data_IF_791677553111
#
_entry.id   IF_791677553111
#
_cell.length_a   1.000
_cell.length_b   1.000
_cell.length_c   1.000
_cell.angle_alpha   90.00
_cell.angle_beta   90.00
_cell.angle_gamma   90.00
#
_symmetry.space_group_name_H-M   'P 1'
#
loop_
_entity.id
_entity.type
_entity.pdbx_description
1 polymer ?
#
# COMPACT_ATOMS: atom_id res chain seq x y z
N UNK A 1 9.76 -25.52 -0.99
CA UNK A 1 8.09 -26.30 -0.87
C UNK A 1 7.16 -25.31 -1.73
N UNK A 2 6.05 -25.83 -1.73
CA UNK A 2 4.77 -24.91 -1.59
C UNK A 2 3.38 -25.22 -1.37
N UNK A 3 3.18 -26.72 -1.31
CA UNK A 3 2.06 -27.02 -0.60
C UNK A 3 2.59 -27.91 0.61
N UNK A 4 2.97 -28.20 2.09
CA UNK A 4 3.51 -28.45 3.21
C UNK A 4 2.68 -27.84 4.70
N UNK A 5 2.60 -28.64 5.48
CA UNK A 5 2.08 -30.32 5.73
C UNK A 5 0.92 -29.44 5.88
N UNK A 6 -0.71 -30.46 5.85
CA UNK A 6 -1.88 -30.70 6.17
C UNK A 6 -3.12 -29.73 5.78
N UNK A 7 -2.68 -29.17 4.87
CA UNK A 7 -4.14 -28.15 3.68
C UNK A 7 -4.33 -29.58 2.82
N UNK A 8 -5.49 -30.15 2.40
CA UNK A 8 -5.56 -30.94 1.71
C UNK A 8 -6.73 -30.66 0.27
N UNK A 9 -6.22 -29.62 0.35
CA UNK A 9 -6.72 -28.93 -1.33
C UNK A 9 -6.74 -27.55 -1.64
N UNK A 10 -6.55 -26.73 -2.09
CA UNK A 10 -6.51 -25.33 -3.05
C UNK A 10 -5.23 -24.58 -2.80
N UNK A 11 -4.24 -24.47 -3.92
CA UNK A 11 -2.71 -23.80 -3.75
C UNK A 11 -2.88 -22.46 -4.72
N UNK A 12 -2.73 -21.85 -4.07
CA UNK A 12 -2.68 -19.99 -5.05
C UNK A 12 -0.92 -19.52 -4.73
N UNK A 13 -0.68 -19.75 -6.56
CA UNK A 13 1.04 -19.32 -6.95
C UNK A 13 0.79 -17.99 -7.30
N UNK A 14 0.92 -17.09 -6.39
CA UNK A 14 1.79 -15.67 -7.50
C UNK A 14 3.25 -15.62 -8.05
N UNK A 15 3.53 -15.64 -8.97
CA UNK A 15 4.58 -15.94 -9.89
C UNK A 15 5.15 -14.21 -9.91
N UNK A 16 5.97 -14.29 -9.42
CA UNK A 16 6.88 -12.86 -9.93
C UNK A 16 7.37 -12.07 -11.32
N UNK A 17 6.83 -10.99 -11.48
CA UNK A 17 7.57 -10.78 -13.16
C UNK A 17 8.93 -10.52 -13.47
N UNK A 18 9.63 -11.51 -14.32
CA UNK A 18 10.96 -11.87 -14.41
C UNK A 18 11.68 -10.96 -15.91
N UNK A 19 12.83 -10.42 -15.61
CA UNK A 19 13.13 -9.31 -16.58
C UNK A 19 13.30 -10.88 -17.98
N UNK A 20 12.94 -10.01 -19.29
CA UNK A 20 13.64 -11.10 -20.40
C UNK A 20 14.25 -10.82 -21.35
N UNK A 21 14.70 -11.15 -22.12
CA UNK A 21 15.96 -10.36 -23.63
C UNK A 21 15.04 -9.16 -24.22
N UNK A 22 13.99 -9.33 -24.34
CA UNK A 22 13.17 -9.09 -25.15
C UNK A 22 11.63 -8.66 -24.55
N UNK A 23 11.56 -7.35 -24.47
CA UNK A 23 10.09 -6.91 -23.63
C UNK A 23 9.53 -5.85 -24.38
N UNK A 24 8.33 -5.24 -23.78
CA UNK A 24 7.57 -4.63 -24.14
C UNK A 24 7.64 -3.25 -22.79
N UNK A 25 7.89 -2.15 -23.49
CA UNK A 25 7.17 -0.74 -22.17
C UNK A 25 5.84 -0.63 -22.20
N UNK A 26 5.14 -0.86 -21.35
CA UNK A 26 3.68 -0.67 -21.12
C UNK A 26 3.58 0.05 -19.97
N UNK A 27 2.66 1.74 -20.41
CA UNK A 27 2.23 2.77 -19.30
C UNK A 27 0.65 2.32 -19.54
N UNK A 28 -0.01 2.43 -18.32
CA UNK A 28 -1.26 2.11 -18.02
C UNK A 28 -2.07 3.49 -17.41
N UNK A 29 -2.67 4.11 -17.94
CA UNK A 29 -3.30 5.20 -16.97
C UNK A 29 -5.11 4.63 -16.81
N UNK A 30 -5.61 4.37 -15.98
CA UNK A 30 -6.97 3.96 -15.72
C UNK A 30 -7.60 4.92 -15.26
N UNK A 31 -8.55 5.57 -15.48
CA UNK A 31 -9.59 6.91 -14.78
C UNK A 31 -11.00 6.33 -14.58
N UNK A 32 -11.62 6.33 -13.51
CA UNK A 32 -13.06 6.04 -13.45
C UNK A 32 -13.87 7.01 -12.24
N UNK A 33 -14.82 6.66 -11.94
CA UNK A 33 -15.64 7.07 -10.97
C UNK A 33 -15.47 7.05 -9.66
N UNK A 34 -15.68 8.02 -8.62
CA UNK A 34 -15.25 8.25 -7.11
C UNK A 34 -14.07 8.04 -7.34
N UNK A 35 -13.40 9.27 -7.89
CA UNK A 35 -12.26 9.35 -7.44
C UNK A 35 -10.86 8.20 -7.99
N UNK A 36 -11.23 7.19 -8.83
CA UNK A 36 -10.46 6.15 -9.08
C UNK A 36 -9.83 6.22 -10.29
N UNK A 37 -8.29 6.24 -10.11
CA UNK A 37 -7.26 6.73 -10.78
C UNK A 37 -6.25 5.65 -10.32
N UNK A 38 -5.86 5.48 -11.18
CA UNK A 38 -4.27 3.96 -11.26
C UNK A 38 -3.51 4.17 -12.29
N UNK A 39 -2.27 4.40 -11.80
CA UNK A 39 -1.06 4.39 -13.25
C UNK A 39 -0.49 3.25 -12.86
N UNK A 40 0.38 2.60 -14.04
CA UNK A 40 1.11 1.51 -13.95
C UNK A 40 2.29 1.62 -15.22
N UNK A 41 3.28 1.66 -14.95
CA UNK A 41 4.67 1.53 -15.71
C UNK A 41 4.94 0.10 -15.55
N UNK A 42 5.27 -0.43 -16.41
CA UNK A 42 6.17 -1.83 -16.95
C UNK A 42 7.10 -1.33 -17.96
N UNK A 43 8.55 -1.03 -17.22
CA UNK A 43 9.92 -0.58 -18.35
C UNK A 43 10.59 -2.42 -18.28
N UNK A 44 11.05 -2.34 -19.10
CA UNK A 44 12.07 -3.31 -19.73
C UNK A 44 12.67 -3.10 -20.51
N UNK A 45 14.19 -2.89 -19.89
CA UNK A 45 15.58 -2.57 -20.55
C UNK A 45 16.12 -4.06 -20.80
N UNK A 46 16.90 -4.03 -22.01
CA UNK A 46 18.43 -5.11 -22.17
C UNK A 46 19.30 -4.14 -22.11
N UNK A 47 20.62 -4.61 -20.80
CA UNK A 47 21.49 -4.03 -20.64
C UNK A 47 22.91 -4.45 -20.68
N UNK A 48 23.11 -4.67 -22.20
CA UNK A 48 23.80 -5.31 -23.26
C UNK A 48 23.51 -6.71 -23.68
N UNK A 49 24.77 -7.78 -23.98
CA UNK A 49 24.39 -9.08 -24.13
C UNK A 49 23.71 -10.15 -23.12
N UNK A 50 23.98 -9.69 -21.95
CA UNK A 50 23.45 -10.66 -20.64
C UNK A 50 23.12 -10.09 -19.55
N UNK A 51 22.66 -9.28 -19.81
CA UNK A 51 22.08 -8.17 -18.55
C UNK A 51 20.97 -7.63 -18.76
N UNK A 52 19.70 -7.67 -18.05
CA UNK A 52 18.00 -7.16 -18.14
C UNK A 52 17.92 -6.79 -16.75
N UNK A 53 16.80 -5.67 -16.93
CA UNK A 53 16.65 -4.92 -15.91
C UNK A 53 14.89 -5.01 -16.38
N UNK A 54 14.22 -5.09 -15.63
CA UNK A 54 12.81 -4.99 -15.26
C UNK A 54 12.00 -3.65 -14.26
N UNK A 55 11.32 -3.11 -14.56
CA UNK A 55 10.83 -2.15 -13.12
C UNK A 55 9.50 -2.01 -13.70
N UNK A 56 8.64 -2.20 -12.84
CA UNK A 56 7.13 -2.20 -12.35
C UNK A 56 7.14 -1.01 -11.03
N UNK A 57 6.43 0.16 -11.56
CA UNK A 57 5.26 0.79 -10.77
C UNK A 57 3.95 0.75 -11.05
N UNK A 58 3.07 1.05 -9.79
CA UNK A 58 1.85 1.16 -9.41
C UNK A 58 1.52 2.19 -8.83
N UNK A 59 0.68 2.98 -8.96
CA UNK A 59 0.39 3.80 -8.01
C UNK A 59 -1.73 3.62 -8.22
N UNK A 60 -2.42 3.77 -7.06
CA UNK A 60 -3.78 3.40 -7.33
C UNK A 60 -4.01 4.15 -6.20
N UNK A 61 -5.15 5.44 -6.32
CA UNK A 61 -5.63 5.93 -5.62
C UNK A 61 -7.42 5.58 -6.01
N UNK A 62 -7.93 5.49 -5.04
CA UNK A 62 -9.45 4.80 -5.18
C UNK A 62 -10.41 5.89 -3.60
N UNK A 63 -11.46 6.56 -4.29
CA UNK A 63 -11.71 7.56 -2.91
C UNK A 63 -13.05 7.92 -3.01
N UNK A 64 -14.58 7.13 -2.15
CA UNK A 64 -15.40 7.70 -1.86
C UNK A 64 -14.85 8.04 -0.62
N UNK A 65 -15.82 8.35 0.45
CA UNK A 65 -16.15 8.51 1.63
C UNK A 65 -15.18 7.87 2.62
N UNK A 66 -15.35 8.89 3.67
CA UNK A 66 -13.79 8.63 4.47
C UNK A 66 -13.01 7.19 4.78
N UNK A 67 -14.47 6.28 5.01
CA UNK A 67 -13.78 5.10 5.64
C UNK A 67 -14.05 3.79 3.97
N UNK A 68 -13.86 4.63 2.80
CA UNK A 68 -14.05 3.65 1.82
C UNK A 68 -13.37 4.63 0.63
N UNK A 69 -11.56 4.42 1.17
CA UNK A 69 -10.67 4.65 0.21
C UNK A 69 -9.47 3.98 0.42
N UNK A 70 -9.17 3.22 -0.80
CA UNK A 70 -7.81 2.44 -1.09
C UNK A 70 -6.63 3.32 -1.73
N UNK A 71 -5.66 3.59 -1.51
CA UNK A 71 -4.87 4.07 -1.96
C UNK A 71 -3.31 3.13 -1.69
N UNK A 72 -3.04 2.68 -3.03
CA UNK A 72 -1.94 1.63 -3.20
C UNK A 72 -0.66 2.45 -3.73
N UNK A 73 0.75 2.00 -3.32
CA UNK A 73 1.81 2.30 -3.93
C UNK A 73 2.83 1.39 -3.98
N UNK A 74 2.94 1.02 -4.95
CA UNK A 74 3.96 -0.32 -5.17
C UNK A 74 5.00 0.06 -6.16
N UNK A 75 6.17 -0.42 -5.97
CA UNK A 75 7.29 -0.38 -6.98
C UNK A 75 8.15 -1.97 -6.66
N UNK A 76 8.40 -2.44 -7.90
CA UNK A 76 8.77 -3.88 -8.01
C UNK A 76 9.96 -3.68 -9.46
N UNK A 77 11.64 -4.09 -8.53
CA UNK A 77 12.63 -4.24 -9.56
C UNK A 77 13.24 -5.36 -9.66
N UNK A 78 13.44 -5.81 -11.07
CA UNK A 78 14.10 -7.39 -10.98
C UNK A 78 15.00 -7.55 -11.97
N UNK A 79 15.99 -7.79 -11.70
CA UNK A 79 17.59 -7.35 -12.39
C UNK A 79 17.86 -9.26 -12.68
N UNK A 80 18.28 -9.96 -13.74
CA UNK A 80 18.50 -10.96 -14.00
C UNK A 80 20.48 -10.49 -15.07
N UNK A 81 21.58 -11.17 -14.12
CA UNK A 81 22.63 -11.22 -14.54
C UNK A 81 22.93 -12.49 -15.13
N UNK A 82 23.74 -12.60 -16.60
CA UNK A 82 23.83 -13.97 -16.46
C UNK A 82 25.81 -14.23 -16.74
N UNK A 83 26.72 -14.36 -15.84
CA UNK A 83 27.91 -14.53 -15.94
C UNK A 83 28.25 -15.62 -16.84
N UNK A 84 28.57 -15.61 -17.98
CA UNK A 84 28.72 -16.29 -19.44
C UNK A 84 27.75 -16.34 -20.48
N UNK A 85 28.01 -16.75 -21.30
CA UNK A 85 27.08 -16.30 -23.06
C UNK A 85 25.65 -15.84 -22.48
N UNK A 86 24.80 -15.00 -21.48
CA UNK A 86 24.27 -14.54 -21.75
C UNK A 86 22.54 -15.38 -20.63
N UNK A 87 21.58 -14.90 -20.63
CA UNK A 87 20.07 -15.54 -20.05
C UNK A 87 19.89 -17.29 -20.97
N UNK A 88 19.71 -18.02 -20.01
CA UNK A 88 19.76 -19.17 -20.40
C UNK A 88 20.91 -20.42 -20.77
N UNK A 89 22.34 -19.41 -19.50
CA UNK A 89 23.34 -20.25 -19.74
C UNK A 89 23.41 -20.81 -18.75
N UNK A 90 24.85 -21.48 -18.33
CA UNK A 90 25.21 -22.49 -17.24
C UNK A 90 24.86 -21.80 -16.31
N UNK A 91 25.12 -20.45 -15.57
CA UNK A 91 24.95 -19.87 -14.47
C UNK A 91 24.47 -18.93 -14.89
N UNK A 92 23.04 -18.66 -13.86
CA UNK A 92 22.15 -17.07 -13.94
C UNK A 92 21.84 -16.79 -12.52
N UNK A 93 21.86 -15.87 -12.06
CA UNK A 93 21.56 -14.71 -11.34
C UNK A 93 20.65 -13.49 -10.93
N UNK A 94 19.01 -13.84 -10.59
CA UNK A 94 17.81 -13.27 -11.00
C UNK A 94 18.35 -12.74 -9.16
N UNK A 95 18.03 -11.11 -8.98
CA UNK A 95 17.48 -10.73 -8.17
C UNK A 95 16.32 -9.68 -8.69
N UNK A 96 15.41 -9.33 -7.13
CA UNK A 96 14.28 -9.22 -7.39
C UNK A 96 14.14 -8.65 -5.75
N UNK A 97 13.14 -7.02 -6.16
CA UNK A 97 13.12 -6.59 -5.28
C UNK A 97 11.94 -6.11 -5.16
N UNK A 98 10.92 -5.93 -3.95
CA UNK A 98 9.24 -5.86 -4.23
C UNK A 98 8.96 -4.95 -3.37
N UNK A 99 8.46 -3.76 -3.11
CA UNK A 99 7.88 -2.94 -2.24
C UNK A 99 6.31 -2.73 -2.73
N UNK A 100 5.71 -2.93 -1.63
CA UNK A 100 4.00 -2.63 -1.49
C UNK A 100 3.50 -1.97 -0.16
N UNK A 101 3.23 -0.60 -0.40
CA UNK A 101 2.71 0.53 0.60
C UNK A 101 0.75 0.42 0.63
N UNK A 102 0.26 -0.21 1.01
CA UNK A 102 -0.96 -0.01 1.00
C UNK A 102 -1.79 0.49 2.08
N UNK A 103 -3.09 2.04 2.00
CA UNK A 103 -3.35 2.23 3.09
C UNK A 103 -4.78 2.50 2.57
N UNK A 104 -6.00 1.80 3.35
CA UNK A 104 -7.00 1.85 2.62
C UNK A 104 -8.26 2.16 3.79
N UNK A 105 -9.20 2.33 3.85
CA UNK A 105 -10.19 2.43 4.70
C UNK A 105 -10.89 0.89 5.08
N UNK A 106 -11.54 1.03 5.70
CA UNK A 106 -11.84 -0.57 6.43
C UNK A 106 -13.47 -0.38 6.11
N UNK A 107 -13.87 -0.82 5.42
CA UNK A 107 -15.55 -1.46 5.07
C UNK A 107 -15.63 -2.95 5.81
N UNK A 108 -16.89 -2.02 6.79
CA UNK A 108 -17.52 -3.15 7.69
C UNK A 108 -18.72 -3.42 6.95
N UNK A 109 -19.32 -3.08 5.80
CA UNK A 109 -20.67 -3.00 4.96
C UNK A 109 -21.43 -2.48 5.56
N UNK A 110 -23.06 -3.54 5.91
CA UNK A 110 -24.18 -3.26 6.01
C UNK A 110 -24.85 -3.84 7.40
N UNK A 111 -25.10 -3.49 8.02
CA UNK A 111 -25.53 -4.62 9.48
C UNK A 111 -26.58 -5.22 9.01
N UNK A 112 -26.11 -6.69 9.71
CA UNK A 112 -26.79 -7.74 9.40
C UNK A 112 -27.64 -7.96 11.27
N UNK A 113 -28.88 -7.83 11.41
CA UNK A 113 -29.22 -7.47 12.40
C UNK A 113 -30.77 -8.46 12.68
N UNK A 114 -31.17 -8.53 13.86
CA UNK A 114 -32.34 -8.78 14.08
C UNK A 114 -33.45 -7.47 14.27
N UNK A 115 -34.31 -7.70 13.72
CA UNK A 115 -35.17 -6.60 13.75
C UNK A 115 -35.85 -6.19 15.19
N UNK A 116 -35.71 -7.49 15.79
CA UNK A 116 -36.49 -7.05 17.21
C UNK A 116 -35.69 -8.36 18.37
N UNK A 117 -35.53 -7.38 19.22
CA UNK A 117 -34.83 -8.60 20.37
C UNK A 117 -35.50 -10.01 20.47
N UNK A 118 -35.15 -10.65 20.52
CA UNK A 118 -35.32 -12.55 20.57
C UNK A 118 -35.59 -12.96 19.23
N UNK A 119 -35.74 -11.99 18.64
CA UNK A 119 -35.46 -12.83 16.96
C UNK A 119 -34.43 -13.47 16.64
N UNK A 120 -34.69 -14.63 15.55
CA UNK A 120 -33.90 -15.46 15.09
C UNK A 120 -33.69 -14.82 13.53
N UNK A 121 -34.91 -14.23 12.80
CA UNK A 121 -34.77 -13.49 11.11
C UNK A 121 -33.85 -12.65 11.77
N UNK A 122 -32.80 -12.94 10.71
CA UNK A 122 -31.65 -11.90 10.30
C UNK A 122 -32.13 -11.07 9.16
N UNK A 123 -31.97 -9.64 9.23
CA UNK A 123 -31.74 -8.95 7.67
C UNK A 123 -31.10 -7.74 7.59
N UNK A 124 -30.73 -7.64 6.39
CA UNK A 124 -30.24 -6.39 6.21
C UNK A 124 -31.19 -5.45 6.23
N UNK A 125 -30.42 -4.14 7.27
CA UNK A 125 -30.92 -3.11 7.39
C UNK A 125 -31.63 -2.41 6.36
N UNK A 126 -32.91 -1.86 5.90
CA UNK A 126 -33.38 -1.00 4.80
C UNK A 126 -32.63 0.22 4.32
N UNK A 127 -31.43 0.60 4.80
CA UNK A 127 -30.21 1.83 5.11
C UNK A 127 -29.96 1.71 2.79
N UNK A 128 -29.49 2.66 2.80
CA UNK A 128 -28.79 3.42 1.32
C UNK A 128 -27.99 2.34 1.54
N UNK A 129 -27.43 1.72 0.24
CA UNK A 129 -26.16 0.78 -0.04
C UNK A 129 -25.17 1.64 -0.42
N UNK A 130 -24.95 3.30 0.00
CA UNK A 130 -23.99 4.09 -0.28
C UNK A 130 -23.74 4.54 1.33
N UNK A 131 -24.50 4.26 2.56
CA UNK A 131 -24.17 4.50 3.87
C UNK A 131 -22.74 3.83 4.22
N UNK A 132 -21.74 4.49 5.08
CA UNK A 132 -20.57 4.10 5.59
C UNK A 132 -20.70 4.33 7.32
N UNK A 133 -20.41 3.04 7.74
CA UNK A 133 -20.49 3.16 9.11
C UNK A 133 -19.05 3.28 9.75
N UNK A 134 -18.26 3.03 8.99
CA UNK A 134 -16.94 3.20 9.36
C UNK A 134 -16.64 4.92 10.22
N UNK A 135 -15.41 4.80 10.99
CA UNK A 135 -15.12 6.11 11.66
C UNK A 135 -13.88 6.57 10.41
N UNK A 136 -13.87 8.02 10.72
CA UNK A 136 -12.49 8.59 9.75
C UNK A 136 -11.41 7.74 10.64
N UNK A 137 -11.18 7.50 11.99
CA UNK A 137 -10.06 6.94 12.20
C UNK A 137 -10.11 5.47 11.95
N UNK A 138 -11.04 4.85 11.10
CA UNK A 138 -10.53 3.19 10.99
C UNK A 138 -9.99 3.03 9.50
N UNK A 139 -8.53 2.60 9.60
CA UNK A 139 -7.51 2.56 8.46
C UNK A 139 -6.77 1.42 8.83
N UNK A 140 -6.76 0.99 7.41
CA UNK A 140 -6.10 -0.59 7.20
C UNK A 140 -4.48 -0.02 6.77
N UNK A 141 -3.44 0.31 7.12
CA UNK A 141 -2.12 0.53 7.24
C UNK A 141 -1.13 -0.96 6.55
N UNK A 142 -1.13 -1.48 5.46
CA UNK A 142 -0.30 -2.50 5.17
C UNK A 142 1.50 -2.17 4.39
N UNK A 143 2.02 -3.19 4.52
CA UNK A 143 3.47 -2.68 3.42
C UNK A 143 3.86 -4.54 3.53
N UNK A 144 4.63 -4.44 2.33
CA UNK A 144 5.38 -6.00 1.99
C UNK A 144 6.53 -5.74 1.14
N UNK A 145 7.39 -5.95 1.54
CA UNK A 145 8.99 -5.58 1.30
C UNK A 145 9.67 -7.24 1.20
N UNK A 146 10.32 -7.75 0.05
CA UNK A 146 10.86 -8.41 0.15
C UNK A 146 12.05 -8.28 -1.00
N UNK A 147 13.29 -8.99 -0.44
CA UNK A 147 14.66 -9.02 -1.83
C UNK A 147 14.19 -10.29 -1.83
N UNK A 148 14.22 -10.72 -2.86
CA UNK A 148 14.67 -11.95 -3.71
C UNK A 148 16.32 -12.04 -4.04
N UNK A 149 16.83 -13.11 -3.98
CA UNK A 149 17.72 -13.86 -4.29
C UNK A 149 18.21 -14.76 -4.55
N UNK A 150 18.47 -15.34 -6.21
CA UNK A 150 18.64 -16.90 -6.76
C UNK A 150 19.54 -17.11 -7.70
N UNK A 151 20.26 -18.24 -7.31
CA UNK A 151 21.12 -18.82 -8.25
C UNK A 151 20.54 -19.77 -8.91
N UNK A 152 21.38 -19.70 -10.31
CA UNK A 152 20.13 -21.10 -11.14
C UNK A 152 21.86 -21.82 -11.98
N UNK A 153 22.12 -22.65 -11.54
CA UNK A 153 23.33 -23.38 -12.41
C UNK A 153 22.77 -24.87 -13.33
N UNK A 154 22.76 -24.89 -14.28
CA UNK A 154 22.71 -25.85 -14.96
C UNK A 154 23.82 -26.72 -15.28
N UNK A 155 23.83 -28.18 -14.69
CA UNK A 155 24.36 -29.05 -15.01
C UNK A 155 24.60 -29.39 -16.43
N UNK A 156 25.62 -29.77 -16.74
CA UNK A 156 25.87 -30.39 -18.17
C UNK A 156 25.00 -31.63 -18.22
N UNK A 157 24.37 -32.64 -19.73
CA UNK A 157 23.84 -33.72 -19.13
C UNK A 157 24.57 -35.07 -19.15
N UNK A 158 25.03 -35.79 -18.38
CA UNK A 158 25.89 -36.94 -18.25
C UNK A 158 24.90 -38.22 -18.69
N UNK A 159 23.15 -37.83 -19.00
CA UNK A 159 21.92 -38.31 -18.96
C UNK A 159 21.20 -37.71 -19.62
N UNK A 160 19.86 -38.15 -20.58
CA UNK A 160 18.63 -37.21 -21.28
C UNK A 160 18.20 -36.69 -20.21
N UNK A 161 18.75 -35.68 -18.98
CA UNK A 161 17.96 -35.04 -18.64
C UNK A 161 18.57 -34.12 -17.76
N UNK A 162 18.21 -32.69 -18.27
CA UNK A 162 19.07 -31.58 -17.92
C UNK A 162 18.75 -31.57 -16.39
N UNK A 163 20.12 -31.64 -15.58
CA UNK A 163 19.37 -31.23 -14.44
C UNK A 163 19.84 -29.97 -13.93
N UNK A 164 19.21 -29.25 -12.91
CA UNK A 164 19.11 -27.91 -12.82
C UNK A 164 18.96 -27.58 -11.38
N UNK A 165 19.74 -26.97 -10.56
CA UNK A 165 20.29 -26.91 -9.00
C UNK A 165 19.72 -25.07 -9.32
N UNK A 166 18.81 -25.02 -8.04
CA UNK A 166 18.77 -23.34 -7.91
C UNK A 166 18.71 -23.24 -6.45
N UNK A 167 19.02 -22.48 -5.80
CA UNK A 167 19.27 -21.99 -4.22
C UNK A 167 18.69 -20.55 -4.44
N UNK A 168 17.63 -20.44 -3.59
CA UNK A 168 16.88 -18.97 -3.62
C UNK A 168 16.48 -18.79 -2.04
N UNK A 169 17.05 -17.29 -2.00
CA UNK A 169 17.07 -16.68 -0.35
C UNK A 169 15.89 -16.04 -0.55
N UNK A 170 14.82 -15.68 0.10
CA UNK A 170 14.10 -14.76 0.47
C UNK A 170 13.69 -14.09 1.57
N UNK A 171 14.38 -12.70 1.66
CA UNK A 171 14.37 -12.28 2.96
C UNK A 171 13.06 -10.93 3.00
N UNK A 172 12.16 -10.90 4.26
CA UNK A 172 11.12 -10.24 4.13
C UNK A 172 11.36 -9.17 5.69
N UNK A 173 11.23 -8.24 5.29
CA UNK A 173 10.91 -7.41 6.48
C UNK A 173 10.10 -6.40 6.60
N UNK A 174 9.78 -6.59 8.02
CA UNK A 174 8.24 -6.10 8.58
C UNK A 174 8.04 -4.57 8.57
N UNK A 175 7.59 -3.23 8.58
CA UNK A 175 7.74 -1.94 8.66
C UNK A 175 7.58 -2.02 9.85
N UNK A 176 8.50 -1.28 10.44
CA UNK A 176 8.65 -0.58 12.11
C UNK A 176 6.95 -0.17 12.29
N UNK A 177 6.39 -0.68 13.53
CA UNK A 177 5.03 0.03 13.86
C UNK A 177 5.47 1.59 13.78
N UNK A 178 3.78 2.28 13.18
CA UNK A 178 3.54 3.42 13.66
C UNK A 178 3.72 4.24 14.43
N UNK A 179 4.72 5.13 14.60
CA UNK A 179 4.38 5.62 16.42
C UNK A 179 3.01 6.44 15.96
N UNK A 180 2.53 6.19 17.29
CA UNK A 180 1.34 6.70 18.10
C UNK A 180 1.07 8.31 16.92
N UNK A 181 0.12 8.32 16.73
CA UNK A 181 -0.27 10.12 16.27
C UNK A 181 0.10 11.02 17.79
N UNK A 182 0.63 12.32 17.03
CA UNK A 182 0.80 12.78 18.35
C UNK A 182 -0.19 13.27 19.18
N UNK A 183 -0.47 13.97 19.99
CA UNK A 183 -1.67 13.91 20.80
C UNK A 183 -2.06 15.24 20.64
N UNK A 184 -3.02 15.72 19.80
CA UNK A 184 -3.55 17.25 19.54
C UNK A 184 -3.38 17.81 20.65
N UNK A 185 -2.07 18.45 20.55
CA UNK A 185 -1.54 19.58 21.52
C UNK A 185 -3.02 20.70 22.03
N UNK A 186 -3.47 20.79 23.19
CA UNK A 186 -4.38 21.78 23.63
C UNK A 186 -4.27 23.37 22.90
N UNK A 187 -4.80 23.15 21.69
CA UNK A 187 -4.55 24.83 21.97
C UNK A 187 -5.20 25.64 23.20
N UNK A 188 -4.13 26.61 23.69
CA UNK A 188 -4.58 27.09 25.01
C UNK A 188 -5.92 27.46 24.54
N UNK A 189 -6.60 28.29 25.30
CA UNK A 189 -7.61 29.37 25.34
C UNK A 189 -6.80 30.51 24.91
N UNK A 190 -6.91 31.58 23.75
CA UNK A 190 -6.76 32.89 23.95
C UNK A 190 -7.12 33.27 25.39
N UNK A 191 -6.59 33.96 26.34
CA UNK A 191 -6.66 34.69 27.14
C UNK A 191 -7.77 35.94 26.74
N UNK A 192 -9.20 35.69 26.61
CA UNK A 192 -9.66 36.95 26.15
C UNK A 192 -9.15 38.04 27.42
N UNK A 193 -8.42 39.17 26.98
CA UNK A 193 -8.44 40.06 27.75
C UNK A 193 -9.49 40.39 28.45
N UNK A 194 -9.83 41.17 30.01
CA UNK A 194 -10.98 41.46 30.41
C UNK A 194 -11.07 42.72 29.61
N UNK A 195 -12.30 42.95 29.60
CA UNK A 195 -13.16 44.70 29.12
C UNK A 195 -12.10 45.16 30.26
N UNK A 196 -11.72 46.69 29.31
CA UNK A 196 -11.15 47.67 30.12
C UNK A 196 -12.66 48.20 30.21
N UNK A 197 -12.33 48.65 31.98
CA UNK A 197 -13.27 49.66 32.77
C UNK A 197 -13.40 50.93 32.20
N UNK A 198 -14.29 51.78 32.18
CA UNK A 198 -14.08 53.17 31.96
C UNK A 198 -13.58 54.14 32.68
N UNK A 199 -13.23 54.81 32.34
CA UNK A 199 -12.20 55.86 33.13
C UNK A 199 -13.15 56.49 33.89
N UNK A 200 -12.74 56.93 35.64
CA UNK A 200 -13.42 57.98 35.91
C UNK A 200 -13.38 59.65 35.02
N UNK A 201 -14.67 60.42 35.60
CA UNK A 201 -14.90 61.35 34.63
C UNK A 201 -14.06 61.99 35.81
N UNK A 202 -13.14 63.27 35.87
CA UNK A 202 -12.50 64.66 36.80
C UNK A 202 -13.61 65.38 36.60
N UNK A 203 -13.89 65.84 37.78
CA UNK A 203 -15.54 67.12 38.13
C UNK A 203 -14.50 68.11 37.63
N UNK A 204 -14.99 68.88 36.40
CA UNK A 204 -14.80 70.00 35.85
C UNK A 204 -15.16 71.17 36.96
N UNK A 205 -14.26 72.12 37.91
CA UNK A 205 -14.81 73.21 38.60
C UNK A 205 -14.91 74.52 38.01
N UNK A 206 -15.88 74.94 38.01
CA UNK A 206 -16.72 75.98 37.01
C UNK A 206 -17.01 76.90 38.46
N UNK A 207 -15.94 77.76 38.38
CA UNK A 207 -15.99 79.09 38.97
C UNK A 207 -16.83 80.23 38.72
N UNK A 208 -17.79 80.64 39.45
CA UNK A 208 -19.23 81.54 39.36
C UNK A 208 -18.51 82.85 39.29
N UNK A 209 -18.60 83.75 38.94
CA UNK A 209 -18.14 85.33 38.94
C UNK A 209 -19.12 86.07 39.56
N UNK A 210 -19.28 86.55 40.90
CA UNK A 210 -19.92 88.18 41.38
C UNK A 210 -20.26 87.67 42.80
#
# INVERSE_FOLDING_TARGET
>A
MLFGRGSTGGAVNQANKQPQRYGRNEAALTVGDKGCGRATLDYHQRLGERNALRVNLMNTSQGGNTSQHQDKAGLAASYSHGIGIGIGMTDEFPAGFYFLNNDTGIPYGLPWIAPTPGSTDRKLLPVAPAACYGLPGDYNTGSARYLTLSHLHRLRPLRPRPCRCRCRCRCRWPRPPAAPPRPLRPTKPSRRSPPRSPAPSRPMSSRCVR
#
